data_IF_472558344098
#
_entry.id   IF_472558344098
#
_cell.length_a   1.000
_cell.length_b   1.000
_cell.length_c   1.000
_cell.angle_alpha   90.00
_cell.angle_beta   90.00
_cell.angle_gamma   90.00
#
_symmetry.space_group_name_H-M   'P 1'
#
loop_
_entity.id
_entity.type
_entity.pdbx_description
1 polymer ?
#
# COMPACT_ATOMS: atom_id res chain seq x y z
N UNK A 1 -8.15 22.77 16.22
CA UNK A 1 -7.28 21.63 17.05
C UNK A 1 -8.18 20.73 18.00
N UNK A 2 -8.74 21.51 18.70
CA UNK A 2 -9.99 20.55 19.64
C UNK A 2 -11.16 20.21 19.29
N UNK A 3 -11.56 21.25 17.90
CA UNK A 3 -13.08 21.04 17.34
C UNK A 3 -13.44 20.18 16.61
N UNK A 4 -12.30 19.46 16.38
CA UNK A 4 -12.19 18.18 15.23
C UNK A 4 -11.95 16.65 16.17
N UNK A 5 -11.51 16.72 17.79
CA UNK A 5 -11.39 15.10 18.13
C UNK A 5 -12.55 14.75 18.13
N UNK A 6 -13.69 14.71 18.70
CA UNK A 6 -14.81 13.93 18.27
C UNK A 6 -14.91 13.72 17.01
N UNK A 7 -14.83 14.26 16.25
CA UNK A 7 -15.00 13.80 14.80
C UNK A 7 -13.66 12.50 14.46
N UNK A 8 -12.58 13.00 14.79
CA UNK A 8 -11.41 12.19 14.42
C UNK A 8 -12.17 10.72 15.63
N UNK A 9 -12.40 11.20 16.72
CA UNK A 9 -12.85 9.50 17.21
C UNK A 9 -13.92 8.96 16.61
N UNK A 10 -15.02 9.65 16.33
CA UNK A 10 -16.28 9.08 16.06
C UNK A 10 -15.59 8.35 14.27
N UNK A 11 -14.81 8.76 13.60
CA UNK A 11 -14.49 7.87 12.33
C UNK A 11 -13.41 6.86 12.41
N UNK A 12 -12.91 6.69 13.98
CA UNK A 12 -12.10 5.67 14.16
C UNK A 12 -13.07 4.48 14.97
N UNK A 13 -14.01 4.50 15.59
CA UNK A 13 -15.05 3.76 15.70
C UNK A 13 -15.53 3.59 14.63
N UNK A 14 -16.00 4.08 13.29
CA UNK A 14 -17.00 3.65 12.48
C UNK A 14 -15.73 2.82 11.59
N UNK A 15 -14.67 3.36 11.19
CA UNK A 15 -13.79 2.22 11.10
C UNK A 15 -12.62 0.96 11.48
N UNK A 16 -13.16 1.17 12.59
CA UNK A 16 -12.10 -0.16 12.96
C UNK A 16 -13.38 -1.01 13.72
N UNK A 17 -13.28 -2.14 13.55
CA UNK A 17 -14.36 -2.97 14.11
C UNK A 17 -13.98 -3.09 15.69
N UNK A 18 -12.43 -3.22 16.25
CA UNK A 18 -12.45 -3.18 17.32
C UNK A 18 -12.69 -2.40 18.24
N UNK A 19 -13.15 -1.10 18.04
CA UNK A 19 -13.28 0.33 18.59
C UNK A 19 -14.51 0.21 19.40
N UNK A 20 -14.65 -0.17 20.64
CA UNK A 20 -15.56 -0.24 21.31
C UNK A 20 -16.36 0.62 21.67
N UNK A 21 -15.96 1.61 21.89
CA UNK A 21 -15.95 3.16 22.95
C UNK A 21 -14.93 4.09 22.54
N UNK A 22 -15.70 5.50 22.45
CA UNK A 22 -14.64 6.45 21.95
C UNK A 22 -13.70 6.95 23.32
N UNK A 23 -14.18 6.46 24.65
CA UNK A 23 -12.60 6.12 26.03
C UNK A 23 -11.88 5.28 25.80
N UNK A 24 -11.74 4.15 25.09
CA UNK A 24 -10.91 3.21 24.53
C UNK A 24 -10.00 4.15 23.97
N UNK A 25 -10.76 4.70 22.67
CA UNK A 25 -9.89 5.20 21.44
C UNK A 25 -9.03 6.40 22.11
N UNK A 26 -9.57 7.19 22.83
CA UNK A 26 -8.97 8.33 23.30
C UNK A 26 -7.54 8.16 24.29
N UNK A 27 -7.79 6.79 25.12
CA UNK A 27 -6.51 5.79 25.85
C UNK A 27 -5.87 5.25 25.22
N UNK A 28 -6.40 4.86 24.25
CA UNK A 28 -5.50 3.22 23.88
C UNK A 28 -5.31 3.42 22.32
N UNK A 29 -5.62 4.87 21.67
CA UNK A 29 -4.95 4.47 20.23
C UNK A 29 -4.01 5.88 19.91
N UNK A 30 -2.97 4.69 19.57
CA UNK A 30 -1.64 5.26 19.45
C UNK A 30 -1.42 6.31 17.95
N UNK A 31 -2.41 5.90 16.92
CA UNK A 31 -2.21 6.79 15.97
C UNK A 31 -3.28 8.59 16.42
N UNK A 32 -4.03 8.43 17.36
CA UNK A 32 -4.90 9.63 17.34
C UNK A 32 -4.18 10.27 18.34
N UNK A 33 -3.24 9.61 19.25
CA UNK A 33 -1.86 10.24 20.09
C UNK A 33 -1.19 11.23 18.80
N UNK A 34 -0.97 10.38 17.83
CA UNK A 34 0.19 10.81 17.70
C UNK A 34 -0.20 12.20 16.35
N UNK A 35 -1.92 11.89 16.10
CA UNK A 35 -1.82 12.87 15.13
C UNK A 35 -2.50 14.54 16.63
N UNK A 36 -2.54 14.07 17.23
CA UNK A 36 -3.04 15.30 18.37
C UNK A 36 -1.57 16.21 19.02
N UNK A 37 -0.40 15.04 18.46
CA UNK A 37 0.72 16.04 19.17
C UNK A 37 1.50 16.51 17.65
N UNK A 38 0.91 15.67 16.60
CA UNK A 38 1.48 16.54 15.32
C UNK A 38 0.73 17.74 15.29
N UNK A 39 -0.39 17.94 15.86
CA UNK A 39 -0.97 19.27 15.52
C UNK A 39 -0.80 20.21 16.01
N UNK A 40 0.38 19.89 17.99
CA UNK A 40 0.98 20.73 18.99
C UNK A 40 2.37 21.03 17.60
N UNK A 41 2.98 20.15 17.58
CA UNK A 41 4.20 20.52 16.90
C UNK A 41 4.23 21.13 15.60
N UNK A 42 3.38 20.97 14.87
CA UNK A 42 3.04 21.66 13.49
C UNK A 42 2.63 23.46 13.85
N UNK A 43 1.69 23.17 14.27
CA UNK A 43 1.52 24.92 15.14
C UNK A 43 3.19 25.45 15.66
N UNK A 44 3.90 24.88 16.37
CA UNK A 44 4.89 25.34 16.53
C UNK A 44 6.14 25.47 15.63
N UNK A 45 5.95 24.96 14.71
CA UNK A 45 6.58 24.67 13.19
C UNK A 45 6.22 25.63 12.49
N UNK A 46 4.95 26.12 12.34
CA UNK A 46 4.41 27.28 11.53
C UNK A 46 4.88 28.53 12.12
N UNK A 47 4.72 28.81 13.53
CA UNK A 47 5.40 29.95 14.39
C UNK A 47 7.15 30.05 14.12
N UNK A 48 7.80 29.40 13.92
CA UNK A 48 9.30 29.85 13.96
C UNK A 48 9.52 29.25 14.92
N UNK A 49 8.87 28.17 15.80
CA UNK A 49 9.89 27.41 16.85
C UNK A 49 9.80 26.17 16.44
N UNK A 50 10.74 26.02 15.46
CA UNK A 50 11.20 24.83 14.59
C UNK A 50 11.91 23.63 15.45
N UNK A 51 12.38 23.96 16.69
CA UNK A 51 13.21 23.09 17.74
C UNK A 51 12.18 22.67 18.21
N UNK A 52 10.78 23.46 19.05
CA UNK A 52 9.81 22.58 19.67
C UNK A 52 8.85 21.99 19.09
N UNK A 53 8.71 22.25 17.85
CA UNK A 53 8.10 21.67 16.79
C UNK A 53 9.05 19.66 16.94
N UNK A 54 9.90 19.75 16.75
CA UNK A 54 10.68 19.22 16.04
C UNK A 54 11.11 17.51 17.61
N UNK A 55 11.56 18.56 18.76
CA UNK A 55 10.76 18.21 20.09
C UNK A 55 9.37 17.23 20.63
N UNK A 56 8.36 17.93 19.99
CA UNK A 56 7.29 17.33 20.47
C UNK A 56 6.40 15.82 19.06
N UNK A 57 7.30 16.28 18.05
CA UNK A 57 7.47 15.01 16.80
C UNK A 57 8.54 14.14 17.59
N UNK A 58 9.55 14.09 18.11
CA UNK A 58 10.26 13.47 19.04
C UNK A 58 9.66 12.49 20.03
N UNK A 59 9.06 13.16 21.05
CA UNK A 59 8.63 12.94 22.14
C UNK A 59 7.21 12.10 21.81
N UNK A 60 6.61 12.13 20.82
CA UNK A 60 5.19 11.59 20.02
C UNK A 60 5.78 10.41 19.53
N UNK A 61 6.76 10.34 18.96
CA UNK A 61 7.46 8.78 18.46
C UNK A 61 7.59 8.21 19.62
N UNK A 62 8.37 8.57 20.44
CA UNK A 62 8.36 7.51 21.74
C UNK A 62 7.83 6.90 22.62
N UNK A 63 6.38 7.46 22.46
CA UNK A 63 5.13 7.48 23.17
C UNK A 63 4.34 6.46 22.12
N UNK A 64 4.38 6.95 20.63
CA UNK A 64 3.41 6.21 20.43
C UNK A 64 3.96 5.51 18.76
N UNK A 65 5.66 5.17 18.87
CA UNK A 65 6.26 4.47 18.04
C UNK A 65 5.57 5.23 16.52
N UNK A 66 5.33 6.15 16.45
CA UNK A 66 4.70 6.84 14.93
C UNK A 66 5.43 7.88 14.67
N UNK A 67 6.20 8.23 13.86
CA UNK A 67 7.25 9.45 12.87
C UNK A 67 6.34 10.77 12.35
N UNK A 68 6.05 11.26 12.85
CA UNK A 68 5.41 12.66 11.79
C UNK A 68 6.06 14.10 12.11
N UNK A 69 6.74 14.22 10.69
CA UNK A 69 7.81 15.43 10.98
C UNK A 69 6.62 16.92 11.08
N UNK A 70 6.85 17.29 11.86
CA UNK A 70 6.01 18.97 11.99
C UNK A 70 5.40 19.64 10.88
N UNK A 71 6.61 19.79 9.92
CA UNK A 71 6.30 20.20 8.56
C UNK A 71 5.48 19.86 7.44
N UNK A 72 4.88 18.10 7.77
CA UNK A 72 4.59 17.60 6.95
C UNK A 72 2.55 18.30 7.29
N UNK A 73 1.81 18.13 6.20
CA UNK A 73 0.33 18.70 6.51
C UNK A 73 -0.35 17.12 6.63
N UNK A 74 -1.35 17.46 7.44
CA UNK A 74 -2.67 15.56 8.10
C UNK A 74 -4.15 16.60 7.96
N UNK A 75 -4.87 16.16 6.58
CA UNK A 75 -5.85 16.38 6.94
C UNK A 75 -6.74 16.15 8.09
N UNK A 76 -8.22 16.14 7.57
CA UNK A 76 -9.11 15.71 8.97
C UNK A 76 -9.77 13.88 8.58
N UNK A 77 -9.58 13.69 9.81
CA UNK A 77 -10.27 12.01 9.24
C UNK A 77 -9.17 11.23 9.54
N UNK A 78 -7.98 11.27 9.23
CA UNK A 78 -7.14 10.39 8.70
C UNK A 78 -6.75 9.57 10.16
N UNK A 79 -6.95 8.61 9.45
CA UNK A 79 -6.71 7.10 10.51
C UNK A 79 -5.29 6.35 10.07
N UNK A 80 -4.46 6.60 11.30
CA UNK A 80 -3.36 5.56 11.31
C UNK A 80 -3.74 4.54 12.41
N UNK A 81 -4.21 3.09 12.04
CA UNK A 81 -4.57 2.24 12.47
C UNK A 81 -3.48 1.06 12.64
N UNK A 82 -3.16 0.54 14.00
CA UNK A 82 -1.70 0.16 14.81
C UNK A 82 -0.69 1.11 14.89
N UNK A 83 -0.07 1.45 13.41
CA UNK A 83 0.76 2.68 13.49
C UNK A 83 1.74 3.00 13.95
N UNK A 84 2.63 1.52 14.44
CA UNK A 84 4.02 1.14 15.14
C UNK A 84 4.72 1.31 14.10
N UNK A 85 6.09 2.14 13.63
CA UNK A 85 6.90 2.27 12.36
C UNK A 85 6.23 2.82 11.10
N UNK A 86 5.41 3.87 11.59
CA UNK A 86 4.67 4.62 10.58
C UNK A 86 5.90 5.64 10.54
N UNK A 87 6.23 6.44 9.22
CA UNK A 87 7.29 7.61 9.06
C UNK A 87 6.41 8.59 7.83
N UNK A 88 5.99 9.63 8.31
CA UNK A 88 5.77 10.59 7.69
C UNK A 88 6.14 12.22 7.60
N UNK A 89 7.35 12.17 6.30
CA UNK A 89 8.47 12.92 5.87
C UNK A 89 7.76 14.32 5.88
N UNK A 90 8.98 15.13 5.78
CA UNK A 90 8.74 17.12 5.87
C UNK A 90 7.45 17.75 4.94
N UNK A 91 7.65 17.09 3.83
CA UNK A 91 6.60 17.90 2.75
C UNK A 91 5.71 17.10 2.55
N UNK A 92 5.20 16.18 3.06
CA UNK A 92 3.98 14.94 2.88
C UNK A 92 3.26 15.81 3.00
N UNK A 93 1.98 15.12 2.06
CA UNK A 93 0.57 15.85 2.61
C UNK A 93 -0.42 14.61 2.30
N UNK A 94 -1.21 14.50 3.43
CA UNK A 94 -2.08 13.46 3.88
C UNK A 94 -3.29 14.14 3.62
N UNK A 95 -4.31 13.86 3.12
CA UNK A 95 -5.57 14.55 2.22
C UNK A 95 -6.31 13.99 3.73
N UNK A 96 -7.83 14.23 3.54
CA UNK A 96 -8.72 14.23 4.36
C UNK A 96 -9.54 12.19 3.92
N UNK A 97 -9.73 11.77 5.42
CA UNK A 97 -9.96 10.43 5.24
C UNK A 97 -9.11 9.73 4.79
N UNK A 98 -7.84 9.92 4.95
CA UNK A 98 -7.08 8.38 5.01
C UNK A 98 -7.00 7.74 5.72
N UNK A 99 -6.38 6.40 5.53
CA UNK A 99 -6.04 5.33 6.09
C UNK A 99 -4.62 5.05 5.93
N UNK A 100 -3.61 5.04 6.94
CA UNK A 100 -2.92 4.39 7.18
C UNK A 100 -2.32 3.30 7.95
N UNK A 101 -1.82 2.60 7.52
CA UNK A 101 -1.07 0.84 8.47
C UNK A 101 0.10 1.34 9.06
N UNK A 102 0.36 0.35 10.55
CA UNK A 102 1.70 0.32 10.35
C UNK A 102 3.07 0.20 9.46
N UNK A 103 3.80 0.26 9.60
CA UNK A 103 5.31 0.20 9.23
C UNK A 103 5.23 1.23 7.48
N UNK A 104 4.25 1.73 7.14
CA UNK A 104 4.10 2.70 6.18
C UNK A 104 5.14 3.93 6.32
N UNK A 105 5.88 4.19 5.18
CA UNK A 105 6.84 5.13 4.91
C UNK A 105 6.25 6.49 3.95
N UNK A 106 6.08 7.65 3.96
CA UNK A 106 5.91 8.60 3.16
C UNK A 106 6.97 9.24 3.33
N UNK A 107 8.17 8.68 2.24
CA UNK A 107 9.65 9.28 1.86
C UNK A 107 10.24 9.99 0.67
N UNK A 108 11.00 10.04 1.03
CA UNK A 108 11.59 11.58 -0.31
C UNK A 108 12.69 10.82 -0.37
N UNK A 109 13.19 10.83 -2.22
CA UNK A 109 13.92 10.67 -3.15
C UNK A 109 15.24 11.23 -3.21
N UNK A 110 15.08 13.09 -2.62
CA UNK A 110 16.05 13.64 -2.83
C UNK A 110 17.16 14.53 -2.04
N UNK A 111 17.82 14.27 -2.51
CA UNK A 111 18.75 15.06 -0.96
C UNK A 111 18.72 16.41 -1.16
N UNK A 112 17.84 17.33 -1.83
CA UNK A 112 18.05 18.97 -1.84
C UNK A 112 16.67 18.91 -0.58
N UNK A 113 17.37 19.77 0.46
CA UNK A 113 16.54 20.60 1.62
C UNK A 113 15.94 21.58 1.04
N UNK A 114 14.39 21.76 1.20
CA UNK A 114 13.65 22.83 1.29
C UNK A 114 12.39 22.61 0.12
N UNK A 115 12.93 21.19 -0.94
CA UNK A 115 12.00 21.31 -1.64
C UNK A 115 11.23 20.23 -1.90
N UNK A 116 9.76 20.18 -1.97
CA UNK A 116 8.90 18.88 -1.78
C UNK A 116 9.45 17.92 -2.71
N UNK A 117 9.45 16.64 -1.77
CA UNK A 117 10.71 15.44 -1.76
C UNK A 117 9.65 14.44 -1.56
N UNK A 118 8.90 14.22 -0.58
CA UNK A 118 7.22 13.23 0.14
C UNK A 118 6.11 13.35 -0.82
N UNK A 119 5.44 12.45 -1.14
CA UNK A 119 4.53 12.04 -1.75
C UNK A 119 3.09 13.29 -0.83
N UNK A 120 2.21 12.95 -1.99
CA UNK A 120 0.91 13.57 -1.53
C UNK A 120 -0.22 12.44 -1.85
N UNK A 121 -1.35 12.10 -0.46
CA UNK A 121 -1.88 11.65 -0.70
C UNK A 121 -3.48 12.54 -0.97
N UNK A 122 -4.25 12.16 -1.68
CA UNK A 122 -5.39 12.71 -1.69
C UNK A 122 -6.74 12.33 -0.67
N UNK A 123 -7.96 12.44 -0.97
CA UNK A 123 -8.80 12.73 0.05
C UNK A 123 -9.03 10.82 0.29
N UNK A 124 -9.29 10.09 0.98
CA UNK A 124 -9.57 8.43 1.20
C UNK A 124 -8.71 7.10 0.99
N UNK A 125 -7.10 7.91 0.60
CA UNK A 125 -6.52 7.30 0.02
C UNK A 125 -6.14 6.22 1.16
N UNK A 126 -5.75 4.76 0.89
CA UNK A 126 -5.31 3.82 2.07
C UNK A 126 -4.13 3.29 1.76
N UNK A 127 -3.57 3.55 2.67
CA UNK A 127 -2.01 3.28 2.58
C UNK A 127 -1.89 1.62 3.45
N UNK A 128 -1.70 0.37 2.46
CA UNK A 128 -1.32 -0.80 3.15
C UNK A 128 -0.39 -0.92 4.40
N UNK A 129 -0.52 -1.94 5.20
CA UNK A 129 0.67 -2.10 5.78
C UNK A 129 1.83 -2.69 5.70
N UNK A 130 2.99 -1.91 5.98
CA UNK A 130 4.60 -2.10 5.33
C UNK A 130 4.82 -1.07 4.01
N UNK A 131 3.82 -0.78 3.22
CA UNK A 131 4.04 0.02 2.39
C UNK A 131 5.04 1.45 2.21
N UNK A 132 6.26 1.03 1.28
CA UNK A 132 6.96 2.59 1.07
C UNK A 132 6.44 3.37 -0.34
N UNK A 133 5.79 4.54 0.53
CA UNK A 133 5.52 5.75 -0.78
C UNK A 133 6.85 6.71 -1.09
N UNK A 134 7.89 6.38 -2.20
CA UNK A 134 9.04 7.04 -2.33
C UNK A 134 9.04 8.04 -3.35
N UNK A 135 8.82 9.59 -3.14
CA UNK A 135 9.10 11.03 -3.80
C UNK A 135 8.13 11.69 -3.63
N UNK A 136 8.22 12.96 -4.75
CA UNK A 136 7.48 13.89 -4.95
C UNK A 136 6.42 13.82 -5.92
N UNK A 137 5.04 12.47 -5.68
CA UNK A 137 4.25 12.76 -6.90
C UNK A 137 2.70 12.49 -6.13
N UNK A 138 1.64 12.39 -6.66
CA UNK A 138 0.46 12.43 -6.12
C UNK A 138 -0.11 10.70 -6.36
N UNK A 139 -0.50 10.27 -5.22
CA UNK A 139 -1.56 9.21 -4.81
C UNK A 139 -2.88 9.92 -4.69
N UNK A 140 -3.88 9.60 -6.09
CA UNK A 140 -5.56 10.19 -6.35
C UNK A 140 -6.22 9.74 -5.27
N UNK A 141 -7.09 10.25 -5.21
CA UNK A 141 -8.24 10.11 -4.08
C UNK A 141 -9.12 8.90 -4.19
N UNK A 142 -8.83 8.11 -3.17
CA UNK A 142 -9.87 6.70 -2.77
C UNK A 142 -8.78 5.77 -3.61
N UNK A 143 -7.71 6.17 -4.29
CA UNK A 143 -6.49 4.89 -4.31
C UNK A 143 -6.07 3.76 -3.15
N UNK A 144 -5.97 3.27 -3.46
CA UNK A 144 -5.01 1.70 -2.70
C UNK A 144 -3.76 1.57 -3.00
N UNK A 145 -2.54 1.34 -1.88
CA UNK A 145 -1.68 0.94 -1.87
C UNK A 145 -1.25 -0.17 -1.29
N UNK A 146 -1.53 -1.09 -1.86
CA UNK A 146 -1.51 -2.76 -1.30
C UNK A 146 0.26 -2.62 0.15
N UNK A 147 -0.15 -3.66 0.97
CA UNK A 147 0.66 -4.19 2.20
C UNK A 147 2.00 -4.59 1.08
N UNK A 148 3.08 -3.89 1.87
CA UNK A 148 4.76 -4.13 1.79
C UNK A 148 5.05 -3.49 -0.01
N UNK A 149 3.49 -2.98 -0.68
CA UNK A 149 4.06 -2.55 -1.65
C UNK A 149 4.97 -1.11 -1.57
N UNK A 150 6.12 -1.36 -2.67
CA UNK A 150 7.53 -0.17 -2.83
C UNK A 150 6.24 0.57 -4.51
N UNK A 151 5.74 1.65 -3.89
CA UNK A 151 5.53 2.68 -4.96
C UNK A 151 6.30 4.23 -5.11
N UNK A 152 6.59 4.06 -6.34
CA UNK A 152 7.86 5.05 -7.42
C UNK A 152 7.53 6.03 -8.02
N UNK A 153 5.77 5.63 -8.33
CA UNK A 153 5.11 6.51 -9.42
C UNK A 153 3.32 7.02 -9.22
N UNK A 154 2.90 8.03 -9.97
CA UNK A 154 1.85 8.30 -8.97
C UNK A 154 0.86 7.03 -9.64
N UNK A 155 -0.36 7.42 -8.65
CA UNK A 155 -1.49 6.23 -9.05
C UNK A 155 -2.78 6.99 -9.14
N UNK A 156 -3.53 6.48 -10.35
CA UNK A 156 -4.71 7.44 -10.51
C UNK A 156 -6.24 7.46 -9.72
N UNK A 157 -6.91 8.13 -9.71
CA UNK A 157 -7.91 7.80 -8.38
C UNK A 157 -8.92 6.84 -8.92
N UNK A 158 -9.04 5.88 -7.19
CA UNK A 158 -9.74 4.80 -7.20
C UNK A 158 -8.53 3.43 -7.72
N UNK A 159 -7.36 3.97 -8.28
CA UNK A 159 -6.88 2.42 -8.54
C UNK A 159 -6.59 1.65 -7.27
N UNK A 160 -5.67 0.39 -7.55
CA UNK A 160 -4.93 -0.22 -6.60
C UNK A 160 -3.39 -0.02 -7.06
N UNK A 161 -2.26 0.03 -6.60
CA UNK A 161 -0.89 -0.32 -6.39
C UNK A 161 -0.43 -1.01 -5.90
N UNK A 162 0.11 -2.33 -6.16
CA UNK A 162 0.56 -3.68 -5.41
C UNK A 162 2.05 -4.36 -5.72
N UNK A 163 2.47 -4.82 -5.24
CA UNK A 163 4.20 -5.48 -5.38
C UNK A 163 5.05 -4.31 -5.40
N UNK A 164 6.17 -4.92 -5.54
CA UNK A 164 7.97 -4.34 -5.62
C UNK A 164 8.61 -4.90 -6.42
N UNK A 165 8.80 -3.50 -7.62
CA UNK A 165 8.23 -2.16 -7.52
C UNK A 165 6.62 -1.99 -7.71
N UNK A 166 5.90 -1.21 -7.07
CA UNK A 166 4.74 -1.55 -7.28
C UNK A 166 3.65 -1.21 -8.81
N UNK A 167 2.89 -2.03 -9.18
CA UNK A 167 2.26 -1.51 -10.53
C UNK A 167 0.51 -1.51 -10.52
N UNK A 168 0.14 -0.58 -11.03
CA UNK A 168 -1.25 -0.50 -11.12
C UNK A 168 -1.84 -1.91 -11.43
N UNK A 169 -3.19 -2.44 -10.44
CA UNK A 169 -3.72 -3.12 -10.77
C UNK A 169 -5.26 -2.75 -11.32
N UNK A 170 -5.96 -2.99 -12.55
CA UNK A 170 -7.13 -2.32 -13.00
C UNK A 170 -7.95 -3.67 -12.51
N UNK A 171 -9.06 -3.06 -11.68
CA UNK A 171 -10.26 -3.84 -11.56
C UNK A 171 -11.18 -4.03 -12.67
N UNK A 172 -11.16 -5.29 -13.41
CA UNK A 172 -12.59 -5.69 -14.01
C UNK A 172 -13.64 -5.12 -13.70
N UNK A 173 -14.52 -4.00 -14.32
CA UNK A 173 -15.73 -3.51 -13.82
C UNK A 173 -16.62 -4.11 -13.96
N UNK A 174 -16.74 -5.65 -14.30
CA UNK A 174 -17.54 -6.43 -14.09
C UNK A 174 -18.13 -7.05 -13.25
N UNK A 175 -17.58 -7.00 -11.52
CA UNK A 175 -17.24 -7.20 -10.36
C UNK A 175 -18.51 -5.66 -9.80
N UNK A 176 -18.85 -4.97 -9.88
CA UNK A 176 -19.26 -3.81 -9.50
C UNK A 176 -21.30 -4.49 -8.80
N UNK A 177 -21.46 -5.62 -9.12
CA UNK A 177 -22.66 -5.93 -9.52
C UNK A 177 -23.34 -6.30 -7.91
N UNK A 178 -22.51 -6.55 -6.70
CA UNK A 178 -22.78 -7.23 -5.44
C UNK A 178 -22.72 -5.84 -4.46
N UNK A 179 -23.71 -5.47 -3.89
CA UNK A 179 -23.75 -4.55 -3.04
C UNK A 179 -23.23 -4.31 -1.74
N UNK A 180 -22.91 -3.17 -0.95
CA UNK A 180 -23.00 -2.64 0.02
C UNK A 180 -21.56 -2.88 1.02
N UNK A 181 -20.97 -1.86 2.03
CA UNK A 181 -19.78 -1.54 2.97
C UNK A 181 -18.72 -1.89 2.25
N UNK A 182 -18.34 -2.52 0.99
CA UNK A 182 -16.95 -2.68 0.38
C UNK A 182 -16.12 -1.54 0.20
N UNK A 183 -16.48 -0.25 0.26
CA UNK A 183 -15.99 0.93 -0.03
C UNK A 183 -15.64 1.63 1.37
N UNK A 184 -15.95 1.05 2.74
CA UNK A 184 -15.49 1.69 3.53
C UNK A 184 -14.74 1.12 4.56
N UNK A 185 -14.39 -0.10 4.35
CA UNK A 185 -12.97 -0.83 5.36
C UNK A 185 -12.32 -2.16 3.89
N UNK A 186 -11.25 -1.68 3.42
CA UNK A 186 -10.38 -2.38 2.31
C UNK A 186 -9.03 -2.68 3.33
N UNK A 187 -8.82 -3.51 4.22
CA UNK A 187 -8.26 -4.09 5.03
C UNK A 187 -6.68 -4.31 4.21
N UNK A 188 -5.86 -3.54 4.65
CA UNK A 188 -4.60 -3.62 4.25
C UNK A 188 -4.51 -3.43 2.72
N UNK A 189 -5.19 -2.55 1.73
CA UNK A 189 -4.98 -2.09 0.78
C UNK A 189 -5.25 -3.12 -0.12
N UNK A 190 -5.81 -4.32 -0.05
CA UNK A 190 -6.23 -5.63 -0.70
C UNK A 190 -7.39 -5.79 -1.37
N UNK A 191 -7.77 -5.61 -2.40
CA UNK A 191 -8.90 -5.63 -2.91
C UNK A 191 -9.78 -7.23 -3.06
N UNK A 192 -10.74 -8.17 -2.73
CA UNK A 192 -11.20 -9.11 -2.71
C UNK A 192 -11.51 -9.42 -4.20
N UNK A 193 -10.27 -10.33 -4.85
CA UNK A 193 -10.39 -11.02 -6.28
C UNK A 193 -9.29 -9.86 -7.07
N UNK A 194 -8.58 -9.57 -6.17
CA UNK A 194 -7.30 -8.48 -6.70
C UNK A 194 -6.31 -9.65 -7.68
N UNK A 195 -6.23 -10.17 -8.23
CA UNK A 195 -5.33 -10.86 -9.01
C UNK A 195 -3.87 -10.52 -9.23
N UNK A 196 -2.71 -10.84 -8.39
CA UNK A 196 -1.57 -10.02 -8.21
C UNK A 196 -1.16 -10.67 -9.93
N UNK A 197 -0.70 -9.21 -10.02
CA UNK A 197 -0.17 -9.93 -11.95
C UNK A 197 1.01 -10.14 -11.65
N UNK A 198 2.37 -10.27 -10.76
CA UNK A 198 3.21 -11.09 -10.92
C UNK A 198 2.79 -13.01 -10.73
N UNK A 199 1.68 -13.54 -10.34
CA UNK A 199 0.97 -14.38 -10.32
C UNK A 199 0.47 -14.87 -11.64
N UNK A 200 -0.34 -14.01 -12.35
CA UNK A 200 -0.59 -13.94 -13.69
C UNK A 200 0.67 -13.97 -14.62
N UNK A 201 1.53 -12.93 -14.53
CA UNK A 201 2.78 -13.49 -15.81
C UNK A 201 3.33 -15.26 -15.31
N UNK A 202 3.55 -15.24 -14.50
CA UNK A 202 3.80 -16.48 -13.58
C UNK A 202 3.12 -17.95 -14.73
N UNK A 203 2.13 -17.58 -14.49
CA UNK A 203 0.78 -18.54 -15.22
C UNK A 203 0.79 -18.74 -16.44
N UNK A 204 1.15 -17.05 -16.89
CA UNK A 204 0.99 -17.16 -18.36
C UNK A 204 2.63 -17.81 -19.44
N UNK A 205 3.73 -17.73 -17.87
CA UNK A 205 4.76 -18.33 -18.32
C UNK A 205 4.72 -19.92 -18.08
N UNK A 206 4.13 -20.35 -17.41
CA UNK A 206 3.67 -21.72 -17.71
C UNK A 206 3.04 -22.20 -18.36
N UNK A 207 2.00 -21.83 -18.79
CA UNK A 207 1.21 -22.00 -19.48
C UNK A 207 2.15 -22.03 -21.17
N UNK A 208 2.66 -20.95 -21.66
CA UNK A 208 3.30 -20.89 -22.49
C UNK A 208 4.87 -22.11 -22.16
N UNK A 209 5.15 -22.20 -21.21
CA UNK A 209 6.37 -23.81 -21.22
C UNK A 209 5.52 -24.52 -21.69
N UNK A 210 4.09 -25.57 -21.23
CA UNK A 210 3.70 -26.61 -21.53
C UNK A 210 3.42 -26.53 -23.00
N UNK A 211 3.40 -24.95 -23.35
CA UNK A 211 2.52 -25.07 -24.71
C UNK A 211 3.77 -25.57 -25.75
N UNK A 212 4.93 -24.69 -25.59
CA UNK A 212 6.40 -25.23 -26.10
C UNK A 212 6.57 -26.85 -26.25
N UNK A 213 6.61 -27.23 -24.65
CA UNK A 213 6.95 -28.68 -25.04
C UNK A 213 5.48 -29.46 -25.38
N UNK A 214 5.10 -29.17 -25.58
CA UNK A 214 3.62 -29.83 -26.71
C UNK A 214 3.79 -29.80 -28.12
N UNK A 215 4.89 -28.61 -28.45
CA UNK A 215 5.05 -28.67 -30.03
C UNK A 215 6.23 -28.82 -30.15
N UNK A 216 7.33 -29.22 -29.28
CA UNK A 216 8.23 -29.72 -29.48
C UNK A 216 8.02 -31.24 -29.51
N UNK A 217 7.14 -31.84 -28.98
CA UNK A 217 7.02 -33.20 -28.97
C UNK A 217 6.04 -33.51 -30.29
N UNK A 218 5.13 -32.70 -30.93
CA UNK A 218 4.65 -32.90 -32.20
C UNK A 218 5.76 -32.62 -33.18
N UNK A 219 6.82 -32.03 -33.09
CA UNK A 219 7.92 -31.87 -34.00
C UNK A 219 8.77 -33.04 -34.12
N UNK A 220 8.87 -33.82 -33.12
CA UNK A 220 9.89 -34.48 -32.53
C UNK A 220 9.38 -35.72 -33.41
N UNK A 221 7.83 -36.10 -33.13
CA UNK A 221 6.84 -36.67 -33.99
C UNK A 221 6.72 -37.00 -35.70
N UNK A 222 6.66 -35.66 -35.94
CA UNK A 222 6.76 -35.27 -37.35
C UNK A 222 7.96 -35.68 -37.95
N UNK A 223 9.13 -35.30 -37.10
CA UNK A 223 10.30 -35.44 -37.97
C UNK A 223 10.84 -37.42 -37.85
N UNK A 224 10.55 -38.01 -36.91
CA UNK A 224 10.24 -39.09 -36.84
C UNK A 224 9.72 -40.02 -37.53
N UNK A 225 8.43 -39.44 -38.48
CA UNK A 225 8.07 -39.98 -39.37
C UNK A 225 8.39 -39.58 -40.52
N UNK A 226 9.29 -38.56 -40.75
CA UNK A 226 9.74 -38.27 -42.03
C UNK A 226 10.71 -39.21 -42.33
N UNK A 227 11.42 -40.41 -40.92
CA UNK A 227 12.13 -40.84 -41.09
C UNK A 227 13.97 -40.27 -40.46
N UNK A 228 13.89 -38.90 -39.98
CA UNK A 228 14.86 -38.41 -39.43
C UNK A 228 14.92 -38.86 -37.38
N UNK A 229 15.74 -39.47 -37.78
CA UNK A 229 16.45 -39.57 -36.23
C UNK A 229 17.23 -37.93 -35.39
N UNK A 230 16.49 -38.07 -34.34
CA UNK A 230 17.36 -37.27 -33.73
C UNK A 230 17.74 -37.65 -32.81
N UNK A 231 18.89 -37.12 -31.97
CA UNK A 231 19.82 -37.31 -31.10
C UNK A 231 19.40 -37.37 -29.45
N UNK A 232 18.52 -38.53 -29.26
CA UNK A 232 18.03 -38.40 -27.37
C UNK A 232 18.05 -37.48 -26.73
N UNK A 233 17.44 -36.39 -26.31
CA UNK A 233 18.03 -35.40 -25.29
C UNK A 233 17.42 -36.71 -23.82
N UNK A 234 18.38 -36.03 -23.13
CA UNK A 234 18.12 -36.48 -21.63
C UNK A 234 16.89 -36.16 -21.62
N UNK A 235 15.95 -37.61 -21.03
CA UNK A 235 14.75 -37.29 -19.87
C UNK A 235 15.25 -35.53 -18.72
N UNK A 236 14.75 -34.80 -19.03
CA UNK A 236 14.51 -33.62 -17.99
C UNK A 236 13.00 -34.47 -17.79
N UNK A 237 12.43 -34.06 -16.21
CA UNK A 237 11.55 -34.34 -15.48
C UNK A 237 10.24 -33.48 -15.70
N UNK A 238 9.53 -34.73 -16.30
CA UNK A 238 8.00 -33.95 -17.15
C UNK A 238 7.69 -33.03 -16.42
N UNK A 239 7.61 -31.38 -17.07
CA UNK A 239 6.99 -30.53 -16.62
C UNK A 239 5.52 -30.27 -15.60
N UNK A 240 5.67 -30.40 -14.72
CA UNK A 240 4.66 -30.13 -13.86
C UNK A 240 3.23 -29.03 -13.78
N UNK A 241 2.62 -28.54 -14.80
CA UNK A 241 1.98 -27.57 -14.40
C UNK A 241 0.84 -27.26 -13.64
N UNK A 242 0.77 -28.28 -12.48
CA UNK A 242 0.00 -28.27 -12.03
C UNK A 242 0.57 -28.00 -10.43
N UNK A 243 1.03 -28.93 -10.24
CA UNK A 243 2.08 -28.52 -9.02
C UNK A 243 2.63 -26.95 -9.07
N UNK A 244 3.12 -26.22 -10.05
CA UNK A 244 3.65 -24.73 -10.67
C UNK A 244 2.32 -23.88 -10.49
N UNK A 245 1.45 -24.23 -10.59
CA UNK A 245 0.10 -23.91 -10.82
C UNK A 245 -0.27 -23.03 -8.75
N UNK A 246 -0.02 -24.60 -8.18
CA UNK A 246 -0.19 -24.21 -6.75
C UNK A 246 0.93 -23.78 -6.18
N UNK A 247 1.71 -22.98 -7.15
CA UNK A 247 2.73 -22.55 -6.19
C UNK A 247 2.92 -20.98 -6.53
N UNK A 248 2.05 -21.16 -7.59
CA UNK A 248 1.50 -19.49 -7.79
C UNK A 248 0.54 -18.67 -7.24
N UNK A 249 -0.86 -19.65 -7.04
CA UNK A 249 -1.70 -19.43 -6.30
C UNK A 249 -1.51 -18.69 -4.47
#
# INVERSE_FOLDING_TARGET
>A
MFHHLREDINSIIERDPAARNGWEVLTCYPGLHAIVMHGWAHWCWKRHMQWVGRFISYIARIITGIEIHPGAVIGRRVFIDHGFGVVIGETAVVGDDCTIYQGVTLGGTSLHSGAKRHPTLERGVIVGAGAQVLGSFTVGEYAKVGSNAVLLKPVPSGATAVGNPAHIVQKDVSALREGSTAHLFAAYGVTPNGDDPLSKALQGLITHAVAQEQRIETILATLKAAGICCQAVPECDKFDSEQMNKLVD
#
